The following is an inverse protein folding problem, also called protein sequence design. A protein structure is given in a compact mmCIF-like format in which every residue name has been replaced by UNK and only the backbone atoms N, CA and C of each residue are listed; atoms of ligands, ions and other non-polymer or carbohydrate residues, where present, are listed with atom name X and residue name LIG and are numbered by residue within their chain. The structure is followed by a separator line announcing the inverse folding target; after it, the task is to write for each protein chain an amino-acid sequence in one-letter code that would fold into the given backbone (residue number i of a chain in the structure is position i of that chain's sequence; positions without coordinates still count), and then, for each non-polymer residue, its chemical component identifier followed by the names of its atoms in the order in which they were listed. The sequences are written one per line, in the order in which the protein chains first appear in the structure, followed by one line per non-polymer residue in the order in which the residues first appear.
data_IF_686264736630
#
_entry.id   IF_686264736630
#
_cell.length_a   1.000
_cell.length_b   1.000
_cell.length_c   1.000
_cell.angle_alpha   90.00
_cell.angle_beta   90.00
_cell.angle_gamma   90.00
#
_symmetry.space_group_name_H-M   'P 1'
#
loop_
_entity.id
_entity.type
_entity.pdbx_description
1 polymer ?
#
# COMPACT_ATOMS: atom_id res chain seq x y z
N UNK A 1 7.26 1.53 -18.79
CA UNK A 1 8.02 2.08 -18.14
C UNK A 1 8.06 2.99 -16.12
N UNK A 2 8.19 2.46 -15.49
CA UNK A 2 7.92 2.92 -14.15
C UNK A 2 9.13 4.09 -14.22
N UNK A 3 8.98 5.11 -13.05
CA UNK A 3 10.28 6.44 -12.84
C UNK A 3 10.98 4.88 -12.42
N UNK A 4 10.71 4.31 -11.31
CA UNK A 4 11.32 3.66 -10.56
C UNK A 4 12.58 2.68 -11.51
N UNK A 5 11.52 2.05 -12.01
CA UNK A 5 12.36 0.68 -13.20
C UNK A 5 13.49 1.96 -14.17
N UNK A 6 13.03 2.47 -14.63
CA UNK A 6 13.68 3.33 -15.28
C UNK A 6 14.93 4.38 -14.34
N UNK A 7 15.27 4.06 -13.34
CA UNK A 7 16.43 4.42 -12.26
C UNK A 7 16.94 3.56 -12.11
N UNK A 8 16.09 2.04 -12.26
CA UNK A 8 16.66 1.04 -11.72
C UNK A 8 18.00 0.46 -12.85
N UNK A 9 17.80 0.78 -14.40
CA UNK A 9 18.45 0.54 -15.14
C UNK A 9 19.68 1.41 -15.30
N UNK A 10 19.95 2.17 -14.41
CA UNK A 10 21.04 3.14 -14.51
C UNK A 10 22.02 2.81 -13.01
N UNK A 11 21.25 2.96 -11.83
CA UNK A 11 21.50 2.48 -10.51
C UNK A 11 21.82 1.09 -10.71
N UNK A 12 20.86 0.09 -10.78
CA UNK A 12 21.11 -1.41 -10.43
C UNK A 12 19.83 -1.21 -8.89
N UNK A 13 20.49 -2.23 -7.95
CA UNK A 13 19.62 -2.52 -7.12
C UNK A 13 20.35 -1.77 -6.02
N UNK A 14 21.18 -0.76 -5.96
CA UNK A 14 21.58 0.44 -4.96
C UNK A 14 20.38 0.46 -3.86
N UNK A 15 20.18 0.87 -2.92
CA UNK A 15 19.39 1.65 -1.99
C UNK A 15 19.22 3.25 -2.44
N UNK A 16 17.98 3.18 -2.59
CA UNK A 16 17.12 4.73 -3.10
C UNK A 16 16.11 4.83 -1.95
N UNK A 17 15.60 6.31 -2.24
CA UNK A 17 14.91 6.86 -1.11
C UNK A 17 13.75 6.98 -2.27
N UNK A 18 12.25 6.03 -2.61
CA UNK A 18 11.60 6.28 -3.03
C UNK A 18 9.77 6.89 -1.89
N UNK A 19 9.31 7.48 -2.65
CA UNK A 19 8.47 8.52 -2.07
C UNK A 19 6.68 7.49 -2.97
N UNK A 20 5.96 7.04 -2.06
CA UNK A 20 4.73 6.58 -2.24
C UNK A 20 3.27 6.47 -1.82
N UNK A 21 2.48 5.74 -1.75
CA UNK A 21 1.31 5.89 -1.20
C UNK A 21 1.14 4.41 -0.86
N UNK A 22 0.20 4.18 0.87
CA UNK A 22 -0.39 3.54 1.08
C UNK A 22 -1.70 3.59 1.13
N UNK A 23 -2.45 2.83 0.97
CA UNK A 23 -3.97 2.68 0.92
C UNK A 23 -5.21 1.63 2.41
N UNK A 24 -5.25 2.13 3.04
CA UNK A 24 -6.63 1.82 4.00
C UNK A 24 -7.79 1.66 3.49
N UNK A 25 -8.35 0.51 3.26
CA UNK A 25 -9.43 0.43 2.96
C UNK A 25 -10.50 -0.13 3.72
N UNK A 26 -11.31 0.19 4.61
CA UNK A 26 -11.64 -0.03 5.86
C UNK A 26 -13.66 -0.41 5.33
N UNK A 27 -13.71 -1.72 4.90
CA UNK A 27 -15.05 -1.86 4.59
C UNK A 27 -15.93 -1.61 6.40
N UNK A 28 -17.70 -1.45 5.96
CA UNK A 28 -18.38 -1.61 7.10
C UNK A 28 -18.71 -2.42 8.26
N UNK A 29 -17.96 -3.44 7.89
CA UNK A 29 -17.89 -4.54 8.89
C UNK A 29 -16.66 -3.84 9.38
N UNK A 30 -16.09 -3.24 9.71
CA UNK A 30 -14.00 -2.76 10.30
C UNK A 30 -13.17 -3.53 9.66
N UNK A 31 -13.44 -4.27 8.63
CA UNK A 31 -12.23 -5.14 8.12
C UNK A 31 -11.25 -4.37 7.40
N UNK A 32 -9.71 -4.34 7.27
CA UNK A 32 -9.71 -3.83 6.36
C UNK A 32 -9.30 -4.87 4.75
N UNK A 33 -9.10 -4.26 4.01
CA UNK A 33 -8.22 -4.92 2.53
C UNK A 33 -6.98 -4.91 2.80
N UNK A 34 -6.78 -6.03 2.11
CA UNK A 34 -5.72 -6.59 1.96
C UNK A 34 -5.31 -7.47 0.69
N UNK A 35 -4.06 -7.16 0.25
CA UNK A 35 -3.20 -8.07 -1.10
C UNK A 35 -2.03 -9.28 -0.81
N UNK A 36 -2.82 -10.42 -1.54
CA UNK A 36 -1.79 -11.57 -1.58
C UNK A 36 -0.83 -10.79 -2.51
N UNK A 37 0.73 -10.95 -2.05
CA UNK A 37 1.60 -10.35 -3.47
C UNK A 37 1.88 -11.25 -3.68
N UNK A 38 2.23 -11.49 -4.90
CA UNK A 38 2.66 -12.57 -6.29
C UNK A 38 4.38 -12.54 -6.11
N UNK A 39 5.38 -11.46 -5.58
CA UNK A 39 6.40 -11.35 -5.56
C UNK A 39 6.98 -12.00 -4.11
N UNK A 40 6.38 -11.75 -2.91
CA UNK A 40 6.93 -11.98 -1.94
C UNK A 40 5.96 -12.67 -1.00
N UNK A 41 4.71 -13.58 -1.31
CA UNK A 41 4.11 -14.15 -1.12
C UNK A 41 3.38 -14.07 0.33
N UNK A 42 3.22 -12.80 0.69
CA UNK A 42 3.17 -12.57 2.05
C UNK A 42 1.54 -11.76 1.16
N UNK A 43 1.05 -11.45 2.44
CA UNK A 43 0.21 -10.42 2.77
C UNK A 43 0.12 -8.80 3.00
N UNK A 44 0.22 -7.93 2.00
CA UNK A 44 -0.03 -6.40 2.06
C UNK A 44 -0.55 -5.59 1.92
N UNK A 45 -0.54 -4.50 2.04
CA UNK A 45 -1.62 -3.37 1.87
C UNK A 45 -1.56 -2.97 -0.04
N UNK A 46 -2.79 -2.52 -0.33
CA UNK A 46 -2.10 -1.58 -1.80
C UNK A 46 -1.53 -0.62 -1.70
N UNK A 47 -0.65 0.31 -2.36
CA UNK A 47 -0.10 0.86 -2.43
C UNK A 47 0.64 0.93 -3.49
N UNK A 48 1.78 2.27 -4.24
CA UNK A 48 3.26 1.76 -4.62
C UNK A 48 3.55 3.26 -4.87
N UNK A 49 5.01 3.35 -5.60
CA UNK A 49 5.41 4.42 -5.87
C UNK A 49 4.58 5.28 -6.77
N UNK A 50 5.36 6.96 -6.43
CA UNK A 50 4.76 7.84 -7.07
C UNK A 50 5.79 8.02 -8.77
N UNK A 51 4.96 8.00 -9.56
CA UNK A 51 5.16 8.83 -11.04
C UNK A 51 5.25 9.95 -11.01
N UNK A 52 6.55 10.41 -12.04
CA UNK A 52 6.53 11.92 -12.24
C UNK A 52 5.59 12.73 -12.90
N UNK A 53 5.11 13.88 -11.87
CA UNK A 53 4.07 14.80 -11.90
C UNK A 53 2.84 14.67 -11.45
N UNK A 54 2.66 13.33 -10.53
CA UNK A 54 1.55 13.09 -10.16
C UNK A 54 1.75 13.51 -8.48
N UNK A 55 0.45 13.57 -8.23
CA UNK A 55 -0.03 14.30 -6.52
C UNK A 55 0.28 13.05 -6.22
N UNK A 56 0.25 12.92 -4.71
CA UNK A 56 0.40 11.81 -3.37
C UNK A 56 -1.08 11.37 -4.05
N UNK A 57 -1.87 11.79 -3.69
CA UNK A 57 -3.38 11.74 -3.76
C UNK A 57 -3.96 11.01 -5.02
N UNK A 58 -3.18 11.26 -6.31
CA UNK A 58 -3.06 10.90 -8.04
C UNK A 58 -2.60 9.38 -7.76
N UNK A 59 -1.70 9.31 -6.80
CA UNK A 59 -0.81 8.00 -6.72
C UNK A 59 -1.57 6.39 -5.90
N UNK A 60 -2.35 7.77 -5.30
CA UNK A 60 -3.21 6.82 -3.79
C UNK A 60 -4.56 6.13 -4.98
N UNK A 61 -5.06 6.94 -5.85
CA UNK A 61 -6.22 6.73 -6.59
C UNK A 61 -5.90 5.89 -8.10
N UNK A 62 -4.70 6.26 -8.18
CA UNK A 62 -4.50 5.17 -9.59
C UNK A 62 -4.18 3.74 -8.81
N UNK A 63 -3.48 3.56 -7.78
CA UNK A 63 -2.77 1.96 -7.08
C UNK A 63 -4.15 1.84 -6.81
N UNK A 64 -4.71 2.16 -6.21
CA UNK A 64 -5.69 1.80 -5.69
C UNK A 64 -6.72 1.07 -6.68
N UNK A 65 -6.91 1.60 -7.83
CA UNK A 65 -7.66 1.06 -8.95
C UNK A 65 -6.93 0.06 -9.61
N UNK A 66 -5.60 -0.02 -10.18
CA UNK A 66 -4.83 -0.86 -10.46
C UNK A 66 -4.68 -1.92 -9.77
N UNK A 67 -4.52 -2.14 -8.31
CA UNK A 67 -4.68 -3.83 -7.99
C UNK A 67 -5.74 -4.25 -6.81
N UNK A 68 -6.63 -3.42 -7.12
CA UNK A 68 -8.00 -3.60 -6.67
C UNK A 68 -9.36 -3.11 -7.50
N UNK A 69 -9.13 -2.39 -8.32
CA UNK A 69 -10.76 -2.29 -8.99
C UNK A 69 -11.51 -0.88 -8.41
N UNK A 70 -10.81 -0.64 -7.38
CA UNK A 70 -11.51 -0.24 -6.36
C UNK A 70 -11.56 1.55 -6.52
N UNK A 71 -12.55 2.21 -6.57
CA UNK A 71 -12.18 3.95 -6.93
C UNK A 71 -13.29 4.62 -5.20
N UNK A 72 -12.53 5.55 -5.00
CA UNK A 72 -12.47 6.64 -3.73
C UNK A 72 -13.02 8.01 -4.37
N UNK A 73 -13.62 8.36 -3.44
CA UNK A 73 -14.08 9.82 -3.62
C UNK A 73 -13.06 10.95 -3.26
N UNK A 74 -12.27 10.42 -1.87
CA UNK A 74 -10.95 11.31 -1.71
C UNK A 74 -10.33 10.38 -0.88
N UNK A 75 -8.90 10.82 -0.53
CA UNK A 75 -8.28 10.12 0.68
C UNK A 75 -7.78 11.50 2.12
N UNK A 76 -7.55 10.59 2.64
CA UNK A 76 -7.41 11.08 3.65
C UNK A 76 -6.45 10.93 4.60
N UNK A 77 -5.26 11.54 4.66
CA UNK A 77 -3.54 11.19 4.41
C UNK A 77 -3.55 11.29 6.50
N UNK A 78 -3.52 10.07 6.39
CA UNK A 78 -3.43 9.44 7.91
C UNK A 78 -2.18 9.61 8.85
N UNK A 79 -0.92 9.51 8.18
CA UNK A 79 0.09 9.36 9.07
C UNK A 79 1.52 9.23 7.66
N UNK A 80 2.77 9.74 7.73
CA UNK A 80 3.60 9.73 6.91
C UNK A 80 5.01 8.97 7.78
N UNK A 81 5.58 7.56 6.90
CA UNK A 81 6.00 6.78 7.62
C UNK A 81 7.67 6.21 6.84
N UNK A 82 8.63 6.42 7.44
CA UNK A 82 9.90 7.16 6.90
C UNK A 82 11.41 6.40 7.47
N UNK A 83 12.29 6.61 6.74
CA UNK A 83 13.81 6.01 8.03
C UNK A 83 13.52 4.59 7.38
N UNK A 84 13.90 3.64 8.90
CA UNK A 84 13.80 2.28 9.25
C UNK A 84 12.46 1.59 8.64
N UNK A 85 11.67 2.52 9.11
CA UNK A 85 9.62 1.52 8.78
C UNK A 85 9.62 2.09 7.58
N UNK A 86 10.22 2.06 6.85
CA UNK A 86 10.33 2.32 4.95
C UNK A 86 11.38 1.39 4.41
N UNK A 87 12.23 0.60 5.32
CA UNK A 87 13.08 0.05 4.07
C UNK A 87 12.41 -1.20 3.90
N UNK A 88 12.91 -1.29 2.58
CA UNK A 88 12.40 -3.11 1.91
C UNK A 88 13.50 -3.07 1.10
N UNK A 89 13.52 -4.76 1.27
CA UNK A 89 14.82 -5.42 0.03
C UNK A 89 13.67 -6.48 -0.86
N UNK A 90 13.76 -6.43 -2.16
CA UNK A 90 12.79 -6.98 -2.86
C UNK A 90 13.70 -8.34 -3.39
N UNK A 91 13.21 -9.14 -3.43
CA UNK A 91 13.70 -10.68 -3.79
C UNK A 91 14.62 -10.77 -4.91
N UNK A 92 14.16 -9.28 -6.16
CA UNK A 92 15.68 -9.18 -6.71
C UNK A 92 17.06 -8.58 -6.12
N UNK A 93 16.83 -8.28 -5.28
CA UNK A 93 17.96 -7.78 -4.28
C UNK A 93 17.98 -6.15 -4.57
N UNK A 94 16.59 -5.85 -5.25
CA UNK A 94 16.81 -4.36 -4.80
C UNK A 94 16.03 -3.66 -3.18
N UNK A 95 16.97 -2.86 -2.97
CA UNK A 95 16.72 -2.23 -1.87
C UNK A 95 15.99 -0.66 -1.51
N UNK A 96 14.91 -0.23 -0.97
CA UNK A 96 14.38 0.62 -1.08
C UNK A 96 13.92 1.60 0.73
N UNK A 97 14.84 3.04 0.92
CA UNK A 97 14.01 3.50 1.83
C UNK A 97 12.35 4.13 1.84
N UNK A 98 11.41 3.75 1.68
CA UNK A 98 10.52 4.28 1.08
C UNK A 98 9.73 4.98 2.19
N UNK A 99 9.06 6.42 1.96
CA UNK A 99 8.66 7.42 2.62
C UNK A 99 7.24 6.89 2.07
N UNK A 100 6.29 6.32 3.13
CA UNK A 100 5.46 6.22 2.74
C UNK A 100 4.10 7.26 3.64
N UNK A 101 3.39 7.44 2.39
CA UNK A 101 2.04 8.04 2.75
C UNK A 101 0.94 7.20 3.16
N UNK A 102 0.13 7.23 4.32
CA UNK A 102 -0.57 6.43 4.37
C UNK A 102 -1.88 7.27 4.23
N UNK A 103 -2.45 6.54 3.38
CA UNK A 103 -4.22 7.43 3.20
C UNK A 103 -4.86 6.46 3.59
N UNK A 104 -6.37 6.89 4.44
CA UNK A 104 -7.54 6.00 4.69
C UNK A 104 -8.51 6.42 3.09
N UNK A 105 -8.99 5.30 2.55
CA UNK A 105 -9.85 5.65 1.22
C UNK A 105 -11.20 5.82 1.24
N UNK A 106 -11.67 7.27 0.83
CA UNK A 106 -12.92 7.49 1.60
C UNK A 106 -13.81 7.54 0.22
N UNK A 107 -15.22 6.96 0.95
CA UNK A 107 -16.52 7.18 -0.75
C UNK A 107 -15.80 5.93 -1.41
N UNK A 108 -15.41 4.65 -0.71
CA UNK A 108 -14.92 3.88 -1.86
C UNK A 108 -16.38 3.10 -2.39
N UNK A 109 -16.01 2.66 -4.09
CA UNK A 109 -17.18 2.18 -4.40
C UNK A 109 -16.16 1.31 -5.88
N UNK A 110 -17.15 0.27 -6.34
CA UNK A 110 -16.85 -0.13 -7.87
C UNK A 110 -16.79 -1.89 -6.58
N UNK A 111 -16.31 -2.74 -7.91
CA UNK A 111 -15.84 -4.30 -7.64
C UNK A 111 -14.47 -5.18 -7.32
N UNK A 112 -14.06 -5.54 -6.17
CA UNK A 112 -12.58 -5.70 -6.77
C UNK A 112 -12.05 -6.80 -8.03
N UNK A 113 -11.08 -6.52 -8.11
CA UNK A 113 -10.76 -7.22 -9.37
C UNK A 113 -8.92 -7.17 -9.67
N UNK A 114 -8.74 -8.10 -10.00
CA UNK A 114 -7.01 -8.40 -9.87
C UNK A 114 -6.56 -8.59 -11.44
N UNK A 115 -6.12 -7.54 -11.94
CA UNK A 115 -6.08 -7.52 -13.27
C UNK A 115 -4.25 -6.85 -13.66
N UNK A 116 -3.42 -6.52 -12.81
CA UNK A 116 -2.06 -6.34 -12.54
C UNK A 116 -0.73 -7.13 -12.57
N UNK A 117 -1.71 -8.57 -12.72
CA UNK A 117 -1.09 -10.02 -11.86
C UNK A 117 0.19 -9.68 -10.79
N UNK A 118 0.53 -8.52 -10.12
CA UNK A 118 0.93 -7.88 -8.68
C UNK A 118 0.18 -8.82 -7.35
N UNK A 119 -1.56 -8.84 -7.34
CA UNK A 119 -1.94 -9.55 -6.68
C UNK A 119 -2.27 -11.33 -7.02
N UNK A 120 -2.40 -12.06 -6.24
CA UNK A 120 -3.03 -13.29 -6.31
C UNK A 120 -4.54 -13.26 -5.90
N UNK A 121 -4.63 -12.53 -4.83
CA UNK A 121 -5.66 -12.49 -4.14
C UNK A 121 -6.33 -11.33 -3.50
N UNK A 122 -7.34 -10.51 -2.87
CA UNK A 122 -8.02 -9.80 -2.37
C UNK A 122 -8.96 -9.74 -1.45
N UNK A 123 -8.60 -9.42 -0.12
CA UNK A 123 -9.42 -10.47 0.78
C UNK A 123 -9.56 -9.47 2.31
N UNK A 124 -10.81 -9.14 3.11
CA UNK A 124 -10.88 -7.86 3.98
C UNK A 124 -11.00 -9.02 5.02
N UNK A 125 -9.83 -8.19 6.23
CA UNK A 125 -9.51 -9.00 7.36
C UNK A 125 -9.82 -8.07 8.39
N UNK A 126 -10.84 -8.77 9.53
CA UNK A 126 -11.03 -8.36 10.49
C UNK A 126 -9.45 -8.05 11.58
N UNK A 127 -9.27 -7.40 12.70
CA UNK A 127 -8.53 -7.31 13.45
C UNK A 127 -8.15 -8.68 14.18
N UNK A 128 -9.04 -9.57 14.42
CA UNK A 128 -8.97 -10.53 15.27
C UNK A 128 -8.87 -11.81 14.02
N UNK A 129 -8.88 -11.76 13.00
CA UNK A 129 -8.61 -12.21 12.00
C UNK A 129 -7.25 -12.22 11.06
N UNK A 130 -6.39 -11.35 11.28
CA UNK A 130 -5.48 -11.51 10.44
C UNK A 130 -4.69 -12.44 9.84
N UNK A 131 -4.18 -12.26 8.84
CA UNK A 131 -3.24 -13.43 7.86
C UNK A 131 -1.93 -13.34 8.91
N UNK A 132 -1.34 -14.80 8.93
CA UNK A 132 -0.27 -15.20 9.32
C UNK A 132 1.11 -14.20 9.03
N UNK A 133 0.96 -14.24 7.82
CA UNK A 133 2.28 -13.79 6.94
C UNK A 133 1.64 -12.40 6.39
N UNK A 134 2.18 -11.64 7.13
CA UNK A 134 2.17 -10.49 6.50
C UNK A 134 3.41 -9.43 6.08
N UNK A 135 3.22 -8.49 5.35
CA UNK A 135 4.42 -8.36 4.90
C UNK A 135 5.10 -7.11 5.75
N UNK A 136 6.46 -7.06 5.88
CA UNK A 136 7.22 -6.36 7.10
C UNK A 136 6.52 -4.86 6.91
N UNK A 137 6.60 -4.10 5.96
CA UNK A 137 5.68 -2.47 6.14
C UNK A 137 4.63 -2.63 6.46
N UNK A 138 3.01 -3.50 5.78
CA UNK A 138 2.57 -3.70 5.93
C UNK A 138 2.29 -4.04 7.73
N UNK A 139 3.18 -5.16 8.19
CA UNK A 139 3.17 -5.32 9.73
C UNK A 139 4.07 -3.67 10.52
N UNK A 140 4.15 -3.27 9.78
CA UNK A 140 4.90 -1.97 10.78
C UNK A 140 4.00 -0.73 10.77
N UNK A 141 2.67 -0.71 9.77
CA UNK A 141 1.92 0.02 9.75
C UNK A 141 0.69 0.11 10.53
N UNK A 142 0.16 -1.72 10.54
CA UNK A 142 -0.37 -2.31 11.13
C UNK A 142 0.12 -2.11 12.99
N UNK A 143 1.37 -2.47 13.54
CA UNK A 143 1.41 -2.21 14.58
C UNK A 143 1.86 -0.58 14.99
N UNK A 144 2.35 -0.06 14.21
CA UNK A 144 2.18 1.61 14.54
C UNK A 144 0.54 1.96 15.10
N UNK A 145 -0.50 2.07 13.77
CA UNK A 145 -1.81 2.49 13.83
C UNK A 145 -2.84 1.85 15.44
N UNK A 146 -2.04 0.31 15.15
CA UNK A 146 -3.17 -0.30 16.15
C UNK A 146 -4.68 -0.36 15.30
N UNK A 147 -5.79 0.03 16.60
CA UNK A 147 -7.08 -0.40 16.43
C UNK A 147 -7.29 1.05 14.93
N UNK A 148 -6.45 2.16 15.11
CA UNK A 148 -6.96 3.04 14.28
C UNK A 148 -7.01 2.14 12.65
N UNK A 149 -6.29 1.36 12.15
CA UNK A 149 -6.18 0.56 10.93
C UNK A 149 -7.68 -0.16 10.46
N UNK A 150 -8.54 -0.27 11.52
CA UNK A 150 -9.86 -0.99 11.52
C UNK A 150 -10.95 0.50 11.92
N UNK A 151 -10.48 1.68 11.78
CA UNK A 151 -11.57 2.57 11.83
C UNK A 151 -11.98 3.51 10.65
N UNK A 152 -13.52 3.50 10.55
CA UNK A 152 -13.86 4.03 9.40
C UNK A 152 -13.49 5.53 9.21
N UNK A 153 -13.70 6.01 10.44
CA UNK A 153 -13.61 7.28 11.21
C UNK A 153 -12.39 7.78 11.99
N UNK A 154 -11.64 8.71 11.86
CA UNK A 154 -10.84 9.09 12.57
C UNK A 154 -10.94 10.24 13.78
N UNK A 155 -11.12 10.28 14.85
CA UNK A 155 -11.58 11.01 15.57
C UNK A 155 -9.48 12.08 15.88
N UNK A 156 -9.39 13.18 16.06
CA UNK A 156 -8.68 13.71 15.38
C UNK A 156 -8.69 14.98 17.00
#
# INVERSE_FOLDING_TARGET
MSYISSLREVIGNRPIISVGATILVINQKQEVLMQFRSDTLDWGLPGGSMELGETLEEVAARELEEETGLLAEHFELIQVFSGSDGYFKYPNGDETYGVIHLYQAKGVHGALVMEDGESLALEYFSKENLPKKIEKRAQTLLDALGDRCFEREHSF
#
